data_IF_977334230543
#
_entry.id   IF_977334230543
#
_cell.length_a   1.000
_cell.length_b   1.000
_cell.length_c   1.000
_cell.angle_alpha   90.00
_cell.angle_beta   90.00
_cell.angle_gamma   90.00
#
_symmetry.space_group_name_H-M   'P 1'
#
loop_
_entity.id
_entity.type
_entity.pdbx_description
1 polymer ?
#
# COMPACT_ATOMS: atom_id res chain seq x y z
N UNK A 1 19.52 -17.52 10.94
CA UNK A 1 17.86 -17.90 11.11
C UNK A 1 17.12 -18.57 11.71
N UNK A 2 16.63 -17.70 12.75
CA UNK A 2 16.00 -17.53 14.37
C UNK A 2 14.92 -17.15 14.08
N UNK A 3 14.01 -17.51 13.15
CA UNK A 3 12.50 -16.84 12.98
C UNK A 3 11.88 -18.02 12.37
N UNK A 4 11.87 -19.21 12.83
CA UNK A 4 10.69 -20.08 13.15
C UNK A 4 9.93 -20.16 14.51
N UNK A 5 8.66 -19.55 13.72
CA UNK A 5 7.28 -19.24 14.77
C UNK A 5 6.67 -20.98 15.58
N UNK A 6 7.39 -21.91 14.73
CA UNK A 6 6.90 -23.10 15.40
C UNK A 6 7.74 -23.61 17.08
N UNK A 7 8.96 -23.29 16.77
CA UNK A 7 9.71 -23.36 17.87
C UNK A 7 9.23 -22.64 19.57
N UNK A 8 8.39 -21.50 19.52
CA UNK A 8 7.82 -20.71 20.27
C UNK A 8 6.10 -21.35 20.64
N UNK A 9 6.39 -21.17 22.05
CA UNK A 9 4.86 -21.33 22.53
C UNK A 9 3.62 -20.87 22.39
N UNK A 10 2.74 -21.14 22.30
CA UNK A 10 1.43 -20.59 21.34
C UNK A 10 0.75 -19.30 22.55
N UNK A 11 1.25 -18.67 24.05
CA UNK A 11 1.31 -17.69 24.61
C UNK A 11 2.37 -16.55 24.42
N UNK A 12 3.42 -16.78 23.59
CA UNK A 12 4.04 -16.07 23.21
C UNK A 12 3.37 -14.97 21.36
N UNK A 13 3.02 -16.37 20.80
CA UNK A 13 2.37 -15.87 19.61
C UNK A 13 1.64 -15.13 19.74
N UNK A 14 0.14 -15.37 20.56
CA UNK A 14 -0.56 -14.89 20.84
C UNK A 14 -0.39 -13.42 21.39
N UNK A 15 0.47 -13.32 22.59
CA UNK A 15 0.99 -11.89 23.34
C UNK A 15 1.13 -11.22 22.03
N UNK A 16 2.15 -11.57 21.09
CA UNK A 16 2.60 -10.54 19.53
C UNK A 16 1.33 -10.09 18.63
N UNK A 17 0.77 -10.86 18.62
CA UNK A 17 -1.02 -10.53 18.04
C UNK A 17 -1.97 -9.50 18.51
N UNK A 18 -1.84 -9.75 19.77
CA UNK A 18 -3.01 -8.96 20.24
C UNK A 18 -2.59 -8.15 20.64
N UNK A 19 -1.10 -7.83 21.23
CA UNK A 19 -0.56 -6.30 21.56
C UNK A 19 -0.14 -5.22 20.87
N UNK A 20 -0.17 -5.34 19.58
CA UNK A 20 -0.33 -4.34 18.34
C UNK A 20 -1.34 -3.27 18.17
N UNK A 21 -1.31 -2.09 17.46
CA UNK A 21 -2.02 -1.11 16.87
C UNK A 21 -3.18 -2.15 15.87
N UNK A 22 -2.98 -3.04 15.45
CA UNK A 22 -3.77 -3.84 14.05
C UNK A 22 -3.11 -3.49 12.71
N UNK A 23 -4.13 -3.80 11.90
CA UNK A 23 -3.68 -3.65 10.08
C UNK A 23 -3.99 -1.85 9.87
N UNK A 24 -4.60 -1.19 10.35
CA UNK A 24 -5.31 0.19 10.35
C UNK A 24 -4.46 0.62 9.24
N UNK A 25 -3.44 1.51 10.33
CA UNK A 25 -1.90 2.23 9.36
C UNK A 25 -1.78 1.18 7.73
N UNK A 26 -1.93 -0.03 7.82
CA UNK A 26 -1.31 -0.49 6.35
C UNK A 26 -2.15 0.07 5.62
N UNK A 27 -4.20 -0.42 5.96
CA UNK A 27 -4.63 0.20 5.00
C UNK A 27 -4.71 1.39 4.73
N UNK A 28 -4.35 2.66 5.74
CA UNK A 28 -4.08 4.14 5.58
C UNK A 28 -3.51 4.44 4.50
N UNK A 29 -2.08 3.60 4.95
CA UNK A 29 -1.04 3.41 3.81
C UNK A 29 -1.32 3.21 2.50
N UNK A 30 -2.23 2.06 2.58
CA UNK A 30 -2.63 1.60 0.69
C UNK A 30 -3.52 2.51 0.27
N UNK A 31 -4.31 3.72 1.01
CA UNK A 31 -5.54 4.62 0.51
C UNK A 31 -4.42 5.94 -0.08
N UNK A 32 -3.49 6.15 0.56
CA UNK A 32 -2.69 7.00 0.95
C UNK A 32 -1.62 7.24 -0.68
N UNK A 33 -1.06 5.85 -1.41
CA UNK A 33 -0.26 5.03 -1.78
C UNK A 33 -1.31 5.17 -3.62
N UNK A 34 -2.57 4.91 -3.27
CA UNK A 34 -3.67 4.89 -4.34
C UNK A 34 -3.43 6.45 -4.72
N UNK A 35 -4.06 7.14 -3.83
CA UNK A 35 -4.10 8.31 -3.84
C UNK A 35 -3.03 9.12 -5.37
N UNK A 36 -1.83 8.98 -4.38
CA UNK A 36 -0.61 9.51 -4.83
C UNK A 36 -0.45 8.99 -6.14
N UNK A 37 -0.77 7.64 -6.99
CA UNK A 37 -0.32 7.19 -7.77
C UNK A 37 -1.84 7.94 -9.11
N UNK A 38 -2.72 8.07 -8.53
CA UNK A 38 -3.75 9.13 -9.16
C UNK A 38 -3.41 10.10 -9.64
N UNK A 39 -2.90 11.25 -8.46
CA UNK A 39 -2.26 12.43 -8.23
C UNK A 39 -1.13 12.29 -9.92
N UNK A 40 0.03 11.29 -9.45
CA UNK A 40 0.80 11.31 -10.52
C UNK A 40 0.60 10.90 -11.90
N UNK A 41 -0.74 10.11 -12.44
CA UNK A 41 -1.24 9.63 -13.41
C UNK A 41 -2.20 11.30 -14.04
N UNK A 42 -3.18 12.04 -13.19
CA UNK A 42 -3.30 13.17 -13.09
C UNK A 42 -2.80 14.12 -14.02
N UNK A 43 -1.50 14.58 -13.28
CA UNK A 43 -0.15 15.22 -13.45
C UNK A 43 0.36 14.83 -14.92
N UNK A 44 0.97 13.41 -15.35
CA UNK A 44 1.58 13.31 -16.59
C UNK A 44 0.36 13.69 -17.65
N UNK A 45 -1.15 13.29 -17.26
CA UNK A 45 -1.74 13.57 -18.74
C UNK A 45 -2.14 14.99 -18.74
N UNK A 46 -1.64 15.63 -17.82
CA UNK A 46 -1.97 17.50 -17.78
C UNK A 46 -0.11 17.98 -18.17
N UNK A 47 0.94 17.30 -18.15
CA UNK A 47 2.06 17.96 -19.12
C UNK A 47 1.48 17.43 -20.52
N UNK A 48 1.65 16.32 -20.72
CA UNK A 48 0.91 15.99 -22.19
C UNK A 48 0.13 17.01 -22.98
N UNK A 49 -0.61 17.09 -22.35
CA UNK A 49 -1.91 18.04 -22.87
C UNK A 49 -1.47 19.54 -22.81
N UNK A 50 -0.83 20.27 -21.97
CA UNK A 50 0.08 21.61 -21.82
C UNK A 50 1.42 21.14 -23.73
N UNK A 51 2.13 20.07 -23.26
CA UNK A 51 3.04 19.76 -24.47
C UNK A 51 2.11 19.99 -25.89
N UNK A 52 1.26 19.52 -25.99
CA UNK A 52 0.20 18.83 -27.46
C UNK A 52 -0.49 20.34 -27.79
N UNK A 53 -1.23 21.32 -27.01
CA UNK A 53 -1.73 22.47 -26.81
C UNK A 53 -0.47 23.37 -27.46
N UNK A 54 0.67 23.60 -26.94
CA UNK A 54 1.90 24.68 -27.71
C UNK A 54 1.96 24.09 -28.45
N UNK A 55 2.08 22.91 -29.02
CA UNK A 55 2.61 22.77 -30.29
C UNK A 55 1.52 22.89 -31.73
N UNK A 56 0.30 22.54 -30.86
CA UNK A 56 -0.79 23.16 -31.70
C UNK A 56 -1.01 24.86 -31.98
N UNK A 57 -0.36 25.70 -31.03
CA UNK A 57 -0.12 27.07 -30.72
C UNK A 57 1.07 27.60 -31.67
N UNK A 58 1.60 26.88 -32.77
CA UNK A 58 2.96 26.37 -33.76
C UNK A 58 4.29 27.07 -32.76
N UNK A 59 4.05 26.78 -31.33
CA UNK A 59 5.79 26.55 -30.70
C UNK A 59 6.51 25.25 -31.54
N UNK A 60 6.91 25.91 -32.56
CA UNK A 60 7.86 25.34 -33.38
C UNK A 60 9.74 25.83 -33.66
N UNK A 61 9.95 24.38 -33.52
CA UNK A 61 11.65 25.20 -33.76
C UNK A 61 12.68 24.18 -33.02
N UNK A 62 14.08 24.47 -33.11
CA UNK A 62 14.85 23.38 -32.27
C UNK A 62 14.45 23.39 -30.86
N UNK A 63 14.55 24.34 -30.28
CA UNK A 63 14.53 24.80 -28.91
C UNK A 63 13.53 24.17 -28.74
N UNK A 64 12.14 24.51 -28.94
CA UNK A 64 10.84 23.82 -28.47
C UNK A 64 10.98 22.27 -28.90
N UNK A 65 11.10 21.76 -29.66
CA UNK A 65 11.38 20.33 -30.08
C UNK A 65 12.18 19.81 -29.11
N UNK A 66 13.13 20.09 -28.23
CA UNK A 66 14.01 19.65 -27.52
C UNK A 66 13.53 19.49 -25.96
N UNK A 67 12.38 21.01 -25.90
CA UNK A 67 11.92 20.86 -24.33
C UNK A 67 10.42 20.22 -24.43
N UNK A 68 10.01 19.72 -26.05
CA UNK A 68 8.97 19.08 -25.75
C UNK A 68 9.46 17.37 -25.55
N UNK A 69 10.84 16.96 -25.76
CA UNK A 69 11.02 15.82 -26.08
C UNK A 69 11.06 15.89 -23.95
N UNK A 70 12.39 16.89 -23.63
CA UNK A 70 12.34 16.43 -22.03
C UNK A 70 10.95 16.32 -21.29
N UNK A 71 9.82 17.51 -21.82
CA UNK A 71 8.82 17.14 -21.05
C UNK A 71 7.98 15.54 -21.19
N UNK A 72 8.42 15.24 -22.29
CA UNK A 72 7.75 14.07 -22.35
C UNK A 72 8.77 12.84 -21.68
N UNK A 73 10.02 13.04 -21.52
CA UNK A 73 10.49 12.19 -21.00
C UNK A 73 10.10 12.18 -19.04
N UNK A 74 9.86 13.61 -18.92
CA UNK A 74 9.92 13.16 -17.51
C UNK A 74 7.80 12.89 -17.26
N UNK A 75 7.03 13.32 -18.35
CA UNK A 75 5.84 12.19 -18.11
C UNK A 75 5.70 10.86 -18.40
N UNK A 76 6.55 10.42 -19.02
CA UNK A 76 7.13 8.68 -19.29
C UNK A 76 7.37 8.43 -17.69
N UNK A 77 8.56 9.43 -17.01
CA UNK A 77 8.34 8.88 -15.61
C UNK A 77 7.66 8.85 -14.44
N UNK A 78 6.45 10.03 -14.58
CA UNK A 78 5.48 10.08 -13.80
C UNK A 78 4.70 8.82 -13.74
N UNK A 79 4.84 8.52 -14.86
CA UNK A 79 3.57 7.52 -15.37
C UNK A 79 3.71 6.04 -14.65
N UNK A 80 5.48 5.39 -15.11
CA UNK A 80 6.07 4.96 -14.21
C UNK A 80 5.76 4.67 -12.75
N UNK A 81 6.49 5.98 -12.31
CA UNK A 81 6.05 5.89 -10.54
C UNK A 81 4.45 5.82 -9.91
N UNK A 82 3.73 6.38 -11.11
CA UNK A 82 2.02 6.08 -10.73
C UNK A 82 2.20 4.18 -10.77
N UNK A 83 2.64 3.55 -11.50
CA UNK A 83 2.38 2.30 -11.32
C UNK A 83 3.16 1.81 -10.46
N UNK A 84 4.13 2.22 -9.81
CA UNK A 84 4.95 1.35 -8.69
C UNK A 84 3.96 2.18 -7.48
N UNK A 85 3.85 2.86 -7.53
CA UNK A 85 2.86 3.84 -6.55
C UNK A 85 1.74 2.53 -6.09
N UNK A 86 1.16 2.61 -6.92
CA UNK A 86 -0.42 1.48 -6.71
C UNK A 86 -0.13 0.39 -6.79
N UNK A 87 1.06 -0.55 -7.53
CA UNK A 87 1.55 -1.50 -6.82
C UNK A 87 2.00 -1.73 -5.18
N UNK A 88 2.46 -0.55 -4.99
CA UNK A 88 2.73 -0.31 -3.26
C UNK A 88 1.57 -0.49 -2.27
N UNK A 89 0.48 0.42 -3.16
CA UNK A 89 -0.69 0.23 -2.50
C UNK A 89 -1.03 -1.09 -2.80
N UNK A 90 -1.51 -2.18 -3.46
CA UNK A 90 -1.65 -3.25 -3.34
C UNK A 90 -0.95 -3.96 -2.40
N UNK A 91 0.04 -3.68 -2.49
CA UNK A 91 1.09 -4.51 -1.51
C UNK A 91 0.78 -4.22 -0.12
N UNK A 92 0.48 -3.28 0.47
CA UNK A 92 -0.05 -2.69 1.36
C UNK A 92 -1.42 -3.11 2.03
N UNK A 93 -2.30 -3.17 0.87
CA UNK A 93 -3.87 -4.01 1.10
C UNK A 93 -3.58 -5.39 1.80
N UNK A 94 -2.60 -6.12 1.13
CA UNK A 94 -2.37 -7.34 1.01
C UNK A 94 -1.81 -8.07 2.44
N UNK A 95 -0.93 -7.04 2.58
CA UNK A 95 -0.44 -7.08 4.04
C UNK A 95 -1.05 -6.94 4.76
N UNK A 96 -1.92 -6.10 5.26
CA UNK A 96 -2.97 -5.55 5.61
C UNK A 96 -4.33 -7.21 5.75
N UNK A 97 -4.30 -7.26 4.89
CA UNK A 97 -5.67 -8.80 5.17
C UNK A 97 -4.43 -10.11 5.92
N UNK A 98 -3.36 -10.23 5.20
CA UNK A 98 -2.73 -11.12 5.60
C UNK A 98 -2.70 -10.79 7.38
N UNK A 99 -2.29 -9.71 7.95
CA UNK A 99 -2.78 -9.46 9.38
C UNK A 99 -3.80 -9.83 9.90
N UNK A 100 -5.05 -9.80 9.43
CA UNK A 100 -6.70 -10.00 9.96
C UNK A 100 -6.82 -11.13 9.82
N UNK A 101 -6.02 -11.82 8.93
CA UNK A 101 -5.96 -13.04 8.67
C UNK A 101 -5.64 -14.38 9.31
N UNK A 102 -4.28 -13.60 9.65
CA UNK A 102 -3.60 -14.36 11.36
C UNK A 102 -4.30 -14.30 12.32
N UNK A 103 -4.78 -12.72 12.56
CA UNK A 103 -5.29 -12.46 13.83
C UNK A 103 -6.45 -13.14 14.10
N UNK A 104 -7.12 -13.24 13.11
CA UNK A 104 -8.40 -14.56 13.50
C UNK A 104 -8.49 -16.00 13.65
N UNK A 105 -7.25 -16.60 13.10
CA UNK A 105 -6.71 -17.45 13.20
C UNK A 105 -5.92 -17.53 14.64
N UNK A 106 -5.30 -17.44 15.17
CA UNK A 106 -4.43 -17.14 16.23
C UNK A 106 -5.55 -16.94 17.74
N UNK A 107 -5.18 -18.02 18.33
CA UNK A 107 -6.01 -18.90 19.87
C UNK A 107 -6.28 -17.50 20.06
N UNK A 108 -7.49 -17.25 20.83
CA UNK A 108 -7.97 -15.74 21.92
C UNK A 108 -7.25 -16.40 22.90
N UNK A 109 -6.63 -15.54 23.57
CA UNK A 109 -6.29 -15.22 24.81
C UNK A 109 -7.76 -15.79 26.22
N UNK A 110 -7.95 -16.91 27.14
CA UNK A 110 -8.97 -16.80 27.76
C UNK A 110 -9.98 -15.57 27.61
N UNK A 111 -10.97 -15.51 27.29
CA UNK A 111 -11.85 -15.00 27.90
C UNK A 111 -12.72 -16.12 28.57
N UNK A 112 -12.70 -15.75 29.93
CA UNK A 112 -13.39 -16.79 31.28
C UNK A 112 -14.40 -17.90 30.56
N UNK A 113 -14.04 -18.72 30.46
CA UNK A 113 -14.82 -19.54 30.28
C UNK A 113 -15.91 -20.31 31.23
N UNK A 114 -17.17 -20.07 30.82
CA UNK A 114 -18.42 -20.62 31.87
C UNK A 114 -18.24 -21.76 32.12
N UNK A 115 -17.89 -22.69 31.85
CA UNK A 115 -17.69 -24.22 31.64
C UNK A 115 -17.06 -24.38 33.32
N UNK A 116 -16.58 -23.79 34.14
CA UNK A 116 -16.29 -24.30 35.35
C UNK A 116 -17.21 -24.24 37.00
N UNK A 117 -18.48 -24.26 35.89
CA UNK A 117 -19.48 -24.05 37.40
C UNK A 117 -20.19 -25.81 37.38
N UNK A 118 -19.98 -26.81 36.38
CA UNK A 118 -20.38 -27.87 36.40
C UNK A 118 -19.67 -28.92 37.36
N UNK A 119 -18.50 -28.51 37.88
CA UNK A 119 -17.93 -29.37 39.03
C UNK A 119 -18.04 -28.99 40.56
N UNK A 120 -19.66 -28.89 40.84
CA UNK A 120 -19.10 -29.12 42.38
C UNK A 120 -20.24 -30.16 42.82
N UNK A 121 -19.87 -31.14 43.71
CA UNK A 121 -20.16 -32.04 44.57
C UNK A 121 -21.62 -32.76 44.08
#
# INVERSE_FOLDING_TARGET
>A
MFTDFAFLPPEVISTRMYSGPGSGSLQAAAEGWQQLSAELHASAQTYRSVVSDLIAWHWVGPSSAAMAAAATSYAEWLEATAIQTGQTARQAATAASAFDEAFAMTVPRRSSSPIASSCSC
#
